data_IF_758615188067
#
_entry.id   IF_758615188067
#
_cell.length_a   1.000
_cell.length_b   1.000
_cell.length_c   1.000
_cell.angle_alpha   90.00
_cell.angle_beta   90.00
_cell.angle_gamma   90.00
#
_symmetry.space_group_name_H-M   'P 1'
#
loop_
_entity.id
_entity.type
_entity.pdbx_description
1 polymer ?
#
# COMPACT_ATOMS: atom_id res chain seq x y z
N UNK A 1 34.37 21.36 13.35
CA UNK A 1 33.55 22.61 12.83
C UNK A 1 32.59 22.04 11.07
N UNK A 2 32.55 21.78 11.30
CA UNK A 2 31.99 20.65 9.93
C UNK A 2 30.86 21.33 9.46
N UNK A 3 31.12 22.24 8.33
CA UNK A 3 29.77 22.91 7.32
C UNK A 3 28.88 21.52 6.96
N UNK A 4 27.61 21.81 7.75
CA UNK A 4 26.70 20.80 7.64
C UNK A 4 26.00 21.91 6.31
N UNK A 5 26.44 21.62 5.12
CA UNK A 5 25.72 21.76 3.69
C UNK A 5 25.03 21.06 3.62
N UNK A 6 23.40 21.37 2.99
CA UNK A 6 22.28 20.34 2.51
C UNK A 6 23.28 18.60 1.84
N UNK A 7 24.05 17.17 2.53
CA UNK A 7 23.68 16.29 2.04
C UNK A 7 23.25 15.80 0.72
N UNK A 8 23.61 15.75 0.13
CA UNK A 8 23.00 14.83 -1.28
C UNK A 8 22.36 13.68 -1.13
N UNK A 9 23.20 13.02 -0.32
CA UNK A 9 22.44 11.98 0.17
C UNK A 9 21.40 11.34 0.55
N UNK A 10 20.98 12.88 1.68
CA UNK A 10 19.55 13.19 2.10
C UNK A 10 18.51 12.49 0.99
N UNK A 11 18.25 13.03 -0.51
CA UNK A 11 17.49 13.05 -1.34
C UNK A 11 17.60 11.42 -1.84
N UNK A 12 18.39 10.43 -1.41
CA UNK A 12 18.68 8.93 -1.54
C UNK A 12 18.26 8.05 -0.01
N UNK A 13 18.35 8.47 0.85
CA UNK A 13 18.07 8.24 2.28
C UNK A 13 16.71 8.14 2.67
N UNK A 14 16.27 9.56 2.50
CA UNK A 14 14.92 10.43 2.93
C UNK A 14 14.02 9.86 1.84
N UNK A 15 13.68 9.02 0.82
CA UNK A 15 12.84 8.56 -0.08
C UNK A 15 11.46 8.63 0.52
N UNK A 16 11.04 8.67 1.24
CA UNK A 16 9.62 8.15 1.98
C UNK A 16 9.24 9.52 1.83
N UNK A 17 8.09 10.22 1.19
CA UNK A 17 7.36 11.40 0.95
C UNK A 17 6.64 11.39 2.73
N UNK A 18 6.17 10.63 3.01
CA UNK A 18 5.15 11.02 4.25
C UNK A 18 6.16 10.89 5.32
N UNK A 19 7.22 10.33 5.44
CA UNK A 19 8.10 11.00 6.34
C UNK A 19 8.96 12.48 6.34
N UNK A 20 9.09 12.94 5.15
CA UNK A 20 9.43 13.95 4.79
C UNK A 20 8.72 15.42 5.40
N UNK A 21 7.39 15.07 5.05
CA UNK A 21 6.74 15.57 5.26
C UNK A 21 5.70 15.85 6.83
N UNK A 22 6.14 14.32 7.76
CA UNK A 22 5.77 14.54 8.87
C UNK A 22 4.59 13.92 8.76
N UNK A 23 3.91 13.35 8.26
CA UNK A 23 2.07 13.04 7.77
C UNK A 23 1.74 11.52 8.10
N UNK A 24 1.09 11.30 8.54
CA UNK A 24 0.52 9.91 8.25
C UNK A 24 0.48 8.96 6.99
N UNK A 25 0.76 8.01 6.84
CA UNK A 25 0.47 7.26 5.90
C UNK A 25 -1.26 6.84 5.26
N UNK A 26 -1.59 7.04 6.44
CA UNK A 26 -3.25 6.95 6.50
C UNK A 26 -3.98 8.54 6.33
N UNK A 27 -3.38 9.78 5.66
CA UNK A 27 -3.89 11.39 6.17
C UNK A 27 -4.66 11.49 5.18
N UNK A 28 -5.79 11.65 4.82
CA UNK A 28 -6.36 12.28 3.94
C UNK A 28 -5.71 13.75 3.20
N UNK A 29 -5.96 14.40 2.00
CA UNK A 29 -5.00 15.59 1.08
C UNK A 29 -5.46 16.53 1.81
N UNK A 30 -6.78 16.87 2.88
CA UNK A 30 -6.80 18.17 3.88
C UNK A 30 -5.41 18.25 4.63
N UNK A 31 -4.80 16.88 5.63
CA UNK A 31 -4.18 17.30 6.58
C UNK A 31 -2.72 16.67 5.77
N UNK A 32 -2.95 16.41 4.61
CA UNK A 32 -1.36 16.71 3.68
C UNK A 32 -1.24 18.36 3.50
N UNK A 33 -2.44 18.55 2.85
CA UNK A 33 -2.03 20.34 2.55
C UNK A 33 -1.93 20.94 3.87
N UNK A 34 -2.86 20.85 4.50
CA UNK A 34 -2.51 21.44 5.94
C UNK A 34 -1.03 21.54 6.56
N UNK A 35 -0.39 20.45 6.86
CA UNK A 35 0.93 20.37 7.03
C UNK A 35 1.92 21.20 6.16
N UNK A 36 1.56 20.50 4.79
CA UNK A 36 3.14 21.12 3.43
C UNK A 36 2.94 22.99 3.44
N UNK A 37 1.97 23.33 3.90
CA UNK A 37 1.45 24.76 4.19
C UNK A 37 2.15 25.14 5.86
N UNK A 38 1.94 24.49 6.47
CA UNK A 38 2.83 25.03 7.38
C UNK A 38 4.35 24.87 7.77
N UNK A 39 4.77 23.79 7.21
CA UNK A 39 6.36 23.08 7.12
C UNK A 39 6.80 24.02 6.11
N UNK A 40 6.47 24.82 5.04
CA UNK A 40 6.33 25.96 4.19
C UNK A 40 6.66 27.24 4.60
N UNK A 41 5.61 27.15 5.40
CA UNK A 41 5.87 28.81 6.47
C UNK A 41 6.35 28.82 7.05
N UNK A 42 6.94 27.46 8.07
CA UNK A 42 8.54 27.52 8.84
C UNK A 42 9.85 27.91 8.10
N UNK A 43 9.65 27.12 6.67
CA UNK A 43 11.11 27.09 5.81
C UNK A 43 11.34 28.05 5.03
N UNK A 44 10.21 29.19 4.91
CA UNK A 44 10.10 30.05 4.10
C UNK A 44 11.10 31.25 4.31
N UNK A 45 12.15 31.58 2.94
CA UNK A 45 13.01 32.77 3.32
C UNK A 45 12.91 34.00 4.00
N UNK A 46 11.86 34.31 4.01
CA UNK A 46 10.95 35.54 4.14
C UNK A 46 10.85 35.54 5.83
N UNK A 47 10.65 34.31 6.80
CA UNK A 47 10.77 34.34 8.12
C UNK A 47 12.29 34.26 8.48
N UNK A 48 13.29 33.70 7.67
CA UNK A 48 14.63 33.05 8.00
C UNK A 48 15.66 34.94 7.71
N UNK A 49 14.62 35.81 7.04
CA UNK A 49 15.75 36.79 7.21
C UNK A 49 16.45 37.65 8.52
N UNK A 50 16.55 37.39 9.30
CA UNK A 50 16.78 37.41 10.78
C UNK A 50 18.02 36.30 11.30
N UNK A 51 17.78 35.26 10.39
CA UNK A 51 18.88 34.13 10.88
C UNK A 51 19.80 34.04 10.18
N UNK A 52 21.18 33.20 11.13
CA UNK A 52 22.33 33.08 10.65
C UNK A 52 22.26 32.65 8.98
N UNK A 53 23.11 33.08 7.88
CA UNK A 53 22.94 32.75 6.44
C UNK A 53 22.76 31.08 6.14
N UNK A 54 23.35 30.60 6.78
CA UNK A 54 23.48 28.79 7.06
C UNK A 54 22.68 28.65 7.37
N UNK A 55 21.41 28.89 8.56
CA UNK A 55 20.26 28.33 8.90
C UNK A 55 19.46 28.54 7.51
N UNK A 56 19.51 30.22 6.84
CA UNK A 56 18.47 30.35 5.74
C UNK A 56 19.17 29.49 4.32
N UNK A 57 19.98 28.47 4.27
CA UNK A 57 20.83 28.59 3.50
C UNK A 57 19.89 26.91 3.72
N UNK A 58 19.87 26.09 4.76
CA UNK A 58 19.42 24.88 5.06
C UNK A 58 18.37 24.47 4.66
N UNK A 59 17.06 25.66 5.32
CA UNK A 59 16.10 25.88 5.33
C UNK A 59 15.33 25.66 3.60
N UNK A 60 15.95 26.69 2.98
CA UNK A 60 15.34 26.97 1.26
C UNK A 60 15.91 25.35 0.50
N UNK A 61 17.34 25.07 0.73
CA UNK A 61 17.63 23.99 0.44
C UNK A 61 16.62 22.55 0.66
N UNK A 62 15.86 22.66 2.16
CA UNK A 62 15.07 21.48 2.55
C UNK A 62 13.67 21.44 1.69
N UNK A 63 13.43 22.74 1.87
CA UNK A 63 12.33 23.02 1.01
C UNK A 63 11.85 22.78 -0.61
N UNK A 64 13.03 23.19 -1.49
CA UNK A 64 12.76 23.25 -2.44
C UNK A 64 13.42 21.32 -3.23
N UNK A 65 14.42 20.79 -2.66
CA UNK A 65 14.97 19.39 -2.87
C UNK A 65 14.14 18.41 -2.10
N UNK A 66 13.35 18.33 -1.18
CA UNK A 66 12.84 17.30 0.01
C UNK A 66 11.51 17.73 0.21
N UNK A 67 10.99 18.61 0.58
CA UNK A 67 9.04 19.13 0.60
C UNK A 67 8.64 19.16 -0.76
N UNK A 68 9.09 20.14 -1.62
CA UNK A 68 8.06 20.23 -2.43
C UNK A 68 8.37 19.13 -3.48
N UNK A 69 9.22 18.65 -3.86
CA UNK A 69 9.02 17.20 -4.57
C UNK A 69 8.49 15.87 -3.63
N UNK A 70 8.26 15.87 -2.34
CA UNK A 70 7.38 14.80 -1.64
C UNK A 70 6.17 15.11 -1.57
N UNK A 71 5.64 16.45 -1.55
CA UNK A 71 4.27 17.03 -1.39
C UNK A 71 3.94 16.85 -2.92
N UNK A 72 4.53 17.07 -3.87
CA UNK A 72 4.21 17.05 -5.46
C UNK A 72 3.90 15.47 -5.75
N UNK A 73 4.37 14.81 -4.97
CA UNK A 73 4.26 13.21 -5.28
C UNK A 73 2.98 12.95 -4.33
N UNK A 74 2.83 13.21 -2.98
CA UNK A 74 1.52 12.24 -2.48
C UNK A 74 0.24 13.22 -2.71
N UNK A 75 0.46 14.59 -3.16
CA UNK A 75 -0.78 15.74 -3.61
C UNK A 75 -1.70 14.46 -4.77
N UNK A 76 -0.94 14.03 -5.25
CA UNK A 76 -1.88 12.93 -6.48
C UNK A 76 -1.85 11.62 -6.21
N UNK A 77 -3.58 11.39 -6.07
CA UNK A 77 -3.84 9.93 -6.25
C UNK A 77 -2.98 8.68 -6.54
N UNK A 78 -2.37 9.02 -7.85
CA UNK A 78 -1.63 8.07 -9.03
C UNK A 78 -0.62 7.64 -8.00
N UNK A 79 0.36 9.15 -7.46
CA UNK A 79 1.88 9.31 -6.67
C UNK A 79 1.24 8.45 -5.45
N UNK A 80 0.34 8.68 -4.54
CA UNK A 80 0.19 8.42 -3.34
C UNK A 80 0.08 6.56 -3.21
N UNK A 81 -1.05 6.61 -4.37
CA UNK A 81 -0.98 4.45 -4.96
C UNK A 81 0.58 3.68 -4.82
N UNK A 82 0.99 4.70 -5.41
CA UNK A 82 2.68 4.66 -5.83
C UNK A 82 3.42 4.23 -4.65
N UNK A 83 3.34 5.15 -3.55
CA UNK A 83 4.23 5.84 -2.58
C UNK A 83 3.81 4.07 -1.59
N UNK A 84 2.46 4.32 -1.24
CA UNK A 84 2.06 3.82 -0.57
C UNK A 84 2.66 1.95 -0.72
N UNK A 85 2.50 1.43 -2.13
CA UNK A 85 2.84 -0.05 -2.56
C UNK A 85 3.95 0.20 -2.50
N UNK A 86 4.89 0.99 -2.89
CA UNK A 86 6.64 1.19 -2.75
C UNK A 86 6.87 1.17 -0.83
N UNK A 87 6.21 1.80 -0.08
CA UNK A 87 6.33 1.34 1.02
C UNK A 87 5.66 0.12 1.59
N UNK A 88 5.05 -0.38 1.09
CA UNK A 88 4.21 -1.93 1.67
C UNK A 88 5.32 -2.78 0.78
N UNK A 89 5.88 -2.76 -0.23
CA UNK A 89 6.93 -3.97 -0.74
C UNK A 89 8.02 -3.41 0.42
N UNK A 90 8.64 -2.70 0.65
CA UNK A 90 9.92 -2.48 1.51
C UNK A 90 9.70 -3.33 2.54
N UNK A 91 8.05 -2.97 3.38
CA UNK A 91 8.13 -4.07 4.61
C UNK A 91 7.92 -5.19 4.40
N UNK A 92 7.53 -5.74 3.31
CA UNK A 92 7.37 -7.20 3.14
C UNK A 92 8.57 -7.88 3.06
N UNK A 93 9.87 -6.93 2.78
CA UNK A 93 10.61 -7.15 2.24
C UNK A 93 11.91 -7.26 3.46
N UNK A 94 11.88 -6.04 4.47
CA UNK A 94 11.90 -6.24 5.51
C UNK A 94 11.38 -7.57 6.62
N UNK A 95 10.70 -7.69 6.60
CA UNK A 95 9.74 -8.40 7.27
C UNK A 95 10.17 -9.94 7.17
N UNK A 96 10.06 -9.98 5.58
CA UNK A 96 10.96 -11.29 5.05
C UNK A 96 12.92 -11.61 5.91
N UNK A 97 13.14 -11.10 5.73
CA UNK A 97 14.69 -10.75 6.21
C UNK A 97 14.69 -10.78 7.74
N UNK A 98 13.48 -10.30 8.60
CA UNK A 98 13.49 -10.43 9.82
C UNK A 98 14.27 -9.11 10.63
N UNK A 99 14.88 -8.45 9.09
CA UNK A 99 16.21 -6.72 9.59
C UNK A 99 14.96 -5.43 9.97
N UNK A 100 13.38 -5.52 10.42
CA UNK A 100 12.78 -4.49 10.78
C UNK A 100 12.74 -4.66 11.83
N UNK A 101 14.07 -4.32 12.94
CA UNK A 101 13.82 -4.04 14.21
C UNK A 101 14.34 -2.37 14.57
N UNK A 102 12.90 -1.83 15.18
CA UNK A 102 13.12 -0.88 15.19
C UNK A 102 14.30 -0.58 15.88
N UNK A 103 15.01 1.07 15.93
CA UNK A 103 16.21 1.47 16.52
C UNK A 103 15.24 2.34 17.17
N UNK A 104 13.89 3.29 16.92
CA UNK A 104 13.50 4.03 17.87
C UNK A 104 12.71 3.82 19.05
N UNK A 105 12.40 4.23 20.13
CA UNK A 105 11.77 3.97 21.02
C UNK A 105 10.66 4.28 20.98
N UNK A 106 10.04 5.01 20.25
CA UNK A 106 8.74 5.13 19.91
C UNK A 106 8.22 4.06 19.14
N UNK A 107 9.57 3.41 17.70
CA UNK A 107 8.72 2.92 16.80
C UNK A 107 8.94 1.05 17.60
N UNK A 108 9.75 1.07 18.54
CA UNK A 108 9.65 -0.26 19.25
C UNK A 108 8.14 -0.44 20.61
N UNK A 109 8.14 0.70 21.22
CA UNK A 109 6.83 1.12 21.88
C UNK A 109 5.28 0.61 20.80
N UNK A 110 5.52 0.63 19.63
CA UNK A 110 4.28 0.87 18.72
C UNK A 110 4.20 -1.28 18.46
N UNK A 111 5.48 -1.61 18.26
CA UNK A 111 5.31 -3.02 18.18
C UNK A 111 4.46 -3.88 19.40
N UNK A 112 4.68 -3.50 20.74
CA UNK A 112 3.65 -4.02 21.85
C UNK A 112 2.56 -3.36 22.25
N UNK A 113 2.00 -2.19 21.25
CA UNK A 113 0.76 -1.56 21.95
C UNK A 113 -0.31 -2.63 21.24
N UNK A 114 -1.67 -2.90 21.51
CA UNK A 114 -2.63 -3.29 21.29
C UNK A 114 -3.52 -3.02 20.24
N UNK A 115 -4.13 -3.42 19.12
CA UNK A 115 -4.37 -3.82 17.81
C UNK A 115 -5.55 -2.06 17.73
N UNK A 116 -6.44 -2.04 18.94
CA UNK A 116 -7.36 -0.92 19.17
C UNK A 116 -6.85 0.58 19.06
N UNK A 117 -5.27 0.69 20.11
CA UNK A 117 -4.72 1.68 20.39
C UNK A 117 -3.75 2.28 19.35
N UNK A 118 -3.30 1.31 18.33
CA UNK A 118 -2.36 1.35 17.40
C UNK A 118 -2.36 3.11 16.47
N UNK A 119 -3.45 3.08 16.04
CA UNK A 119 -3.71 4.20 15.04
C UNK A 119 -3.76 6.04 16.02
N UNK A 120 -4.13 5.37 17.39
CA UNK A 120 -4.14 6.92 18.22
C UNK A 120 -2.83 6.96 18.26
N UNK A 121 -1.82 5.87 18.87
CA UNK A 121 -0.62 5.90 19.23
C UNK A 121 0.57 6.24 18.39
N UNK A 122 0.28 6.14 17.23
CA UNK A 122 1.02 6.18 16.13
C UNK A 122 0.65 8.23 15.96
N UNK A 123 -0.76 8.30 15.69
CA UNK A 123 -0.79 9.47 15.06
C UNK A 123 0.00 10.70 16.09
N UNK A 124 -0.28 10.21 17.43
CA UNK A 124 0.51 11.29 18.70
C UNK A 124 1.90 10.90 18.55
N UNK A 125 2.74 9.97 18.69
CA UNK A 125 3.92 9.68 18.12
C UNK A 125 4.59 10.31 17.14
N UNK A 126 4.29 10.45 15.94
CA UNK A 126 3.74 10.90 14.57
C UNK A 126 4.45 12.93 14.73
N UNK A 127 3.27 13.18 15.73
CA UNK A 127 2.82 14.58 15.70
C UNK A 127 3.99 15.20 16.50
N UNK A 128 4.59 14.14 17.68
CA UNK A 128 5.54 14.61 18.58
C UNK A 128 6.94 14.51 17.63
N UNK A 129 6.93 13.85 16.90
CA UNK A 129 8.35 13.94 15.64
C UNK A 129 8.27 14.91 14.81
N UNK A 130 7.45 15.31 14.69
CA UNK A 130 6.89 16.09 13.38
C UNK A 130 7.26 17.07 14.20
N UNK A 131 6.61 18.01 15.28
CA UNK A 131 6.66 19.19 16.20
C UNK A 131 8.09 19.10 15.89
N UNK A 132 9.10 18.43 16.16
CA UNK A 132 10.57 18.76 16.39
C UNK A 132 11.79 18.69 15.42
N UNK A 133 10.72 18.03 13.87
CA UNK A 133 11.82 17.50 12.94
C UNK A 133 12.46 19.06 11.91
N UNK A 134 11.71 19.94 12.15
CA UNK A 134 12.21 21.32 11.43
C UNK A 134 13.28 22.21 12.47
N UNK A 135 12.56 21.95 14.17
CA UNK A 135 13.63 23.10 14.57
C UNK A 135 15.11 22.85 14.63
N UNK A 136 15.99 22.28 14.15
CA UNK A 136 17.54 22.01 14.17
C UNK A 136 18.32 21.39 12.73
N UNK A 137 18.99 21.59 12.15
CA UNK A 137 19.61 20.98 11.14
C UNK A 137 20.31 19.87 11.60
N UNK A 138 20.72 19.61 12.63
CA UNK A 138 21.69 18.80 12.93
C UNK A 138 20.42 17.44 13.16
N UNK A 139 19.48 17.73 13.61
CA UNK A 139 18.13 16.47 14.32
C UNK A 139 17.33 16.00 13.35
N UNK A 140 17.32 16.78 12.19
CA UNK A 140 16.38 17.07 10.82
C UNK A 140 16.76 15.65 10.17
N UNK A 141 17.53 14.91 10.26
CA UNK A 141 18.17 13.79 9.51
C UNK A 141 17.66 12.39 10.46
N UNK A 142 18.15 12.10 11.74
CA UNK A 142 17.48 11.66 12.59
C UNK A 142 16.12 11.26 13.15
N UNK A 143 15.55 12.45 13.19
CA UNK A 143 13.35 12.61 13.06
C UNK A 143 13.57 12.62 11.92
N UNK A 144 13.48 12.77 10.69
CA UNK A 144 12.74 11.89 10.08
C UNK A 144 13.26 10.66 9.37
N UNK A 145 14.40 9.95 9.79
CA UNK A 145 14.50 8.59 9.57
C UNK A 145 13.65 8.02 10.77
N UNK A 146 13.62 8.49 12.34
CA UNK A 146 12.43 7.85 12.67
C UNK A 146 10.80 8.27 12.83
N UNK A 147 10.54 9.15 11.80
CA UNK A 147 9.13 9.06 11.67
C UNK A 147 8.86 8.08 10.05
N UNK A 148 10.23 7.74 9.32
CA UNK A 148 10.14 7.42 8.40
C UNK A 148 10.12 5.40 9.09
N UNK A 149 10.78 5.12 10.37
CA UNK A 149 10.84 3.54 10.94
C UNK A 149 9.41 3.44 11.46
N UNK A 150 9.10 4.40 11.94
CA UNK A 150 7.59 4.38 12.87
C UNK A 150 6.29 4.35 11.51
N UNK A 151 6.47 4.95 10.30
CA UNK A 151 5.63 4.37 9.12
C UNK A 151 5.86 3.07 8.70
N UNK A 152 6.96 2.68 8.55
CA UNK A 152 6.84 0.92 8.32
C UNK A 152 6.76 0.01 9.84
N UNK A 153 6.54 0.19 10.49
CA UNK A 153 6.31 -0.49 12.05
C UNK A 153 4.95 -0.46 12.00
N UNK A 154 3.98 1.02 11.67
CA UNK A 154 3.34 0.91 11.48
C UNK A 154 2.02 -0.01 10.78
N UNK A 155 3.10 0.60 9.08
CA UNK A 155 2.41 -0.59 7.97
C UNK A 155 2.30 -2.29 8.50
N UNK A 156 3.43 -2.49 8.90
CA UNK A 156 4.12 -4.12 9.06
C UNK A 156 2.32 -4.74 9.58
N UNK A 157 2.17 -3.67 11.36
CA UNK A 157 1.54 -4.32 12.11
C UNK A 157 0.00 -4.01 10.91
N UNK A 158 -0.30 -3.17 10.64
CA UNK A 158 -1.69 -2.87 9.85
C UNK A 158 -1.96 -3.91 8.37
N UNK A 159 -0.56 -4.29 7.85
CA UNK A 159 -0.71 -5.50 6.86
C UNK A 159 -0.78 -6.99 7.90
N UNK A 160 -0.69 -7.25 9.13
CA UNK A 160 -0.35 -8.17 9.48
C UNK A 160 1.00 -8.93 9.02
N UNK A 161 0.75 -10.19 9.96
CA UNK A 161 2.18 -10.68 9.20
C UNK A 161 2.13 -11.17 7.70
N UNK A 162 2.86 -11.44 6.51
CA UNK A 162 2.52 -11.51 5.38
C UNK A 162 2.59 -12.84 5.37
N UNK A 163 0.89 -14.11 5.24
CA UNK A 163 1.22 -15.35 5.00
C UNK A 163 2.11 -16.00 3.80
N UNK A 164 3.13 -16.22 4.16
CA UNK A 164 4.07 -16.75 3.67
C UNK A 164 3.23 -17.81 2.64
N UNK A 165 3.15 -17.62 1.61
CA UNK A 165 2.80 -18.63 0.48
C UNK A 165 4.40 -18.62 -0.28
N UNK A 166 5.38 -19.04 0.44
CA UNK A 166 6.74 -19.48 -0.01
C UNK A 166 6.61 -19.74 -1.81
N UNK A 167 6.79 -18.79 -2.52
CA UNK A 167 7.23 -19.35 -4.00
C UNK A 167 7.97 -20.46 -3.72
N UNK A 168 7.52 -21.75 -4.18
CA UNK A 168 7.96 -22.87 -4.29
C UNK A 168 9.48 -22.67 -4.77
N UNK A 169 10.40 -22.84 -4.46
CA UNK A 169 11.85 -22.44 -4.59
C UNK A 169 12.06 -23.96 -5.59
N UNK A 170 12.30 -24.00 -6.80
CA UNK A 170 12.60 -24.61 -7.88
C UNK A 170 12.72 -25.83 -7.17
N UNK A 171 11.98 -26.70 -7.53
CA UNK A 171 12.07 -28.48 -7.70
C UNK A 171 12.88 -28.19 -9.21
N UNK A 172 14.28 -28.75 -8.73
CA UNK A 172 15.13 -28.94 -10.31
C UNK A 172 14.34 -29.48 -11.65
N UNK A 173 14.26 -28.75 -12.31
CA UNK A 173 13.97 -29.36 -13.58
C UNK A 173 14.93 -30.26 -13.92
N UNK A 174 14.86 -31.93 -14.27
CA UNK A 174 15.19 -32.94 -15.34
C UNK A 174 14.75 -32.60 -16.33
N UNK A 175 14.78 -32.13 -17.64
CA UNK A 175 14.72 -32.61 -18.63
C UNK A 175 13.42 -33.22 -19.23
N UNK A 176 12.67 -33.14 -19.37
CA UNK A 176 12.25 -33.30 -21.18
C UNK A 176 11.68 -32.25 -21.91
N UNK A 177 13.09 -31.67 -22.86
CA UNK A 177 12.79 -31.02 -24.17
C UNK A 177 11.54 -29.70 -24.79
N UNK A 178 12.34 -28.87 -24.56
CA UNK A 178 12.74 -28.29 -26.16
C UNK A 178 11.66 -27.45 -26.67
N UNK A 179 11.40 -25.82 -26.99
CA UNK A 179 12.29 -24.86 -27.83
C UNK A 179 11.37 -24.06 -27.44
N UNK A 180 12.04 -22.88 -27.39
CA UNK A 180 11.18 -21.40 -28.02
C UNK A 180 11.76 -21.40 -29.00
N UNK A 181 9.97 -20.86 -29.69
CA UNK A 181 9.88 -19.83 -30.91
C UNK A 181 8.47 -19.04 -31.06
N UNK A 182 9.19 -17.56 -31.00
CA UNK A 182 8.16 -16.42 -31.64
C UNK A 182 6.96 -16.57 -32.09
N UNK A 183 5.85 -15.86 -32.11
CA UNK A 183 4.57 -16.02 -32.87
C UNK A 183 4.64 -15.88 -34.34
N UNK A 184 3.93 -15.84 -35.33
CA UNK A 184 2.56 -15.49 -35.72
C UNK A 184 1.15 -16.54 -35.84
N UNK A 185 0.54 -15.30 -35.91
CA UNK A 185 -0.71 -15.41 -36.48
C UNK A 185 -1.95 -16.94 -36.62
N UNK A 186 -3.13 -16.42 -35.31
CA UNK A 186 -4.20 -17.23 -36.04
C UNK A 186 -4.68 -18.35 -35.45
N UNK A 187 -6.04 -18.42 -35.65
CA UNK A 187 -7.11 -18.48 -34.22
C UNK A 187 -8.23 -20.25 -33.88
N UNK A 188 -8.24 -19.85 -32.68
CA UNK A 188 -8.90 -21.38 -32.11
C UNK A 188 -7.85 -22.42 -31.31
N UNK A 189 -8.21 -22.74 -29.82
CA UNK A 189 -8.89 -23.54 -29.38
C UNK A 189 -8.81 -23.00 -28.06
N UNK A 190 -10.65 -23.36 -27.57
CA UNK A 190 -10.63 -23.37 -25.58
C UNK A 190 -10.27 -24.32 -24.68
N UNK A 191 -9.09 -23.81 -24.18
CA UNK A 191 -8.95 -24.52 -22.63
C UNK A 191 -9.13 -23.61 -21.01
N UNK A 192 -7.92 -22.44 -21.80
CA UNK A 192 -7.42 -21.99 -20.39
C UNK A 192 -8.99 -21.20 -20.05
N UNK A 193 -10.15 -20.37 -20.28
CA UNK A 193 -11.00 -19.80 -19.96
C UNK A 193 -11.79 -21.00 -18.97
N UNK A 194 -11.90 -22.56 -19.34
CA UNK A 194 -12.79 -23.22 -18.25
C UNK A 194 -11.74 -23.26 -17.39
N UNK A 195 -11.12 -23.43 -17.19
CA UNK A 195 -9.69 -23.61 -15.54
C UNK A 195 -10.08 -22.11 -14.97
N UNK A 196 -10.29 -21.06 -15.48
CA UNK A 196 -10.31 -19.93 -14.73
C UNK A 196 -11.94 -19.73 -14.16
N UNK A 197 -12.65 -19.83 -14.96
CA UNK A 197 -14.45 -20.29 -14.78
C UNK A 197 -14.56 -21.16 -13.41
N UNK A 198 -13.91 -22.20 -13.52
CA UNK A 198 -14.13 -23.12 -12.50
C UNK A 198 -13.64 -22.39 -10.95
N UNK A 199 -12.08 -21.97 -11.01
CA UNK A 199 -11.53 -21.32 -10.09
C UNK A 199 -12.51 -20.22 -8.94
N UNK A 200 -13.13 -19.63 -9.98
CA UNK A 200 -14.21 -18.60 -9.86
C UNK A 200 -15.06 -19.31 -8.94
N UNK A 201 -15.93 -20.59 -9.44
CA UNK A 201 -17.40 -21.07 -8.95
C UNK A 201 -16.97 -21.92 -7.02
N UNK A 202 -15.50 -22.14 -7.53
CA UNK A 202 -14.92 -22.77 -6.00
C UNK A 202 -14.85 -21.34 -5.17
N UNK A 203 -14.32 -20.82 -5.30
CA UNK A 203 -14.41 -19.35 -4.23
C UNK A 203 -15.80 -18.95 -3.97
N UNK A 204 -16.80 -18.58 -4.78
CA UNK A 204 -18.21 -18.52 -4.77
C UNK A 204 -18.77 -19.65 -3.61
N UNK A 205 -18.61 -20.80 -3.62
CA UNK A 205 -18.80 -21.85 -2.43
C UNK A 205 -18.14 -21.92 -1.22
N UNK A 206 -16.79 -21.39 -0.83
CA UNK A 206 -16.34 -21.18 -0.12
C UNK A 206 -17.24 -20.37 0.74
N UNK A 207 -17.34 -18.73 -0.33
CA UNK A 207 -18.33 -17.66 -0.14
C UNK A 207 -19.25 -17.93 0.88
N UNK A 208 -20.39 -18.98 0.19
CA UNK A 208 -21.83 -19.73 0.58
C UNK A 208 -21.62 -20.53 1.81
N UNK A 209 -20.70 -21.24 2.03
CA UNK A 209 -20.10 -22.07 3.24
C UNK A 209 -19.96 -21.22 4.32
N UNK A 210 -19.19 -19.98 4.19
CA UNK A 210 -19.17 -18.74 5.07
C UNK A 210 -20.23 -17.58 5.42
N UNK A 211 -21.17 -17.98 4.65
CA UNK A 211 -22.68 -16.90 4.32
C UNK A 211 -22.44 -15.65 4.30
N UNK A 212 -21.35 -15.20 3.22
CA UNK A 212 -20.58 -14.29 2.86
C UNK A 212 -21.53 -13.90 1.41
N UNK A 213 -23.01 -13.93 1.45
CA UNK A 213 -23.77 -14.08 -0.05
C UNK A 213 -23.38 -12.96 -0.94
N UNK A 214 -22.67 -11.56 -0.79
CA UNK A 214 -22.63 -10.32 -1.36
C UNK A 214 -20.99 -10.60 -2.25
N UNK A 215 -20.38 -11.62 -1.34
CA UNK A 215 -18.91 -12.22 -2.22
C UNK A 215 -19.26 -13.24 -2.85
N UNK A 216 -19.93 -13.93 -2.56
CA UNK A 216 -20.55 -14.96 -4.07
C UNK A 216 -20.89 -14.90 -5.08
N UNK A 217 -21.69 -13.24 -5.19
CA UNK A 217 -22.60 -13.16 -6.08
C UNK A 217 -21.73 -12.58 -7.20
N UNK A 218 -20.56 -11.66 -6.37
CA UNK A 218 -19.75 -11.14 -6.98
C UNK A 218 -18.48 -12.16 -7.94
N UNK A 219 -18.26 -13.11 -7.38
CA UNK A 219 -17.27 -14.51 -7.43
C UNK A 219 -17.92 -14.99 -9.26
N UNK A 220 -19.39 -14.91 -8.85
CA UNK A 220 -20.14 -15.95 -9.57
C UNK A 220 -20.45 -14.95 -11.33
N UNK A 221 -20.87 -13.58 -11.21
CA UNK A 221 -20.93 -12.69 -11.78
C UNK A 221 -19.57 -12.17 -12.74
N UNK A 222 -18.40 -12.86 -12.28
CA UNK A 222 -17.31 -12.99 -13.45
C UNK A 222 -16.94 -13.99 -13.81
N UNK A 223 -17.30 -15.48 -12.99
CA UNK A 223 -17.53 -16.66 -13.99
C UNK A 223 -18.54 -16.52 -14.75
N UNK A 224 -19.97 -16.13 -14.71
CA UNK A 224 -20.48 -16.27 -15.66
C UNK A 224 -19.85 -14.80 -17.16
N UNK A 225 -19.49 -13.68 -16.91
CA UNK A 225 -18.84 -13.01 -17.54
C UNK A 225 -17.73 -13.79 -18.33
N UNK A 226 -16.95 -14.95 -18.31
CA UNK A 226 -16.11 -15.63 -18.84
C UNK A 226 -16.65 -16.99 -19.66
N UNK A 227 -17.94 -17.81 -18.97
CA UNK A 227 -18.55 -18.63 -19.69
C UNK A 227 -20.28 -18.12 -19.37
N UNK A 228 -20.52 -17.46 -20.39
CA UNK A 228 -22.12 -17.11 -20.92
C UNK A 228 -22.60 -18.28 -20.57
N UNK A 229 -22.35 -18.94 -21.00
CA UNK A 229 -23.02 -20.42 -21.75
C UNK A 229 -23.59 -21.31 -20.71
N UNK A 230 -22.47 -21.18 -19.31
CA UNK A 230 -22.90 -22.14 -18.05
C UNK A 230 -23.95 -22.27 -17.74
N UNK A 231 -24.90 -23.03 -17.76
CA UNK A 231 -25.95 -23.39 -16.79
C UNK A 231 -25.87 -23.42 -15.15
N UNK A 232 -24.37 -24.23 -15.32
CA UNK A 232 -24.45 -24.52 -13.88
C UNK A 232 -24.15 -23.41 -13.07
N UNK A 233 -23.32 -22.05 -13.31
CA UNK A 233 -23.33 -21.21 -13.00
C UNK A 233 -24.03 -19.99 -12.51
N UNK A 234 -25.03 -20.21 -13.39
CA UNK A 234 -26.50 -19.77 -13.45
C UNK A 234 -27.42 -19.88 -12.75
N UNK A 235 -27.57 -21.46 -12.21
CA UNK A 235 -27.81 -22.07 -11.34
C UNK A 235 -27.32 -21.87 -10.25
N UNK A 236 -26.57 -21.83 -9.83
CA UNK A 236 -25.66 -21.30 -8.59
C UNK A 236 -25.56 -19.86 -8.46
N UNK A 237 -25.77 -19.20 -9.05
CA UNK A 237 -25.82 -17.41 -9.12
C UNK A 237 -27.37 -17.09 -8.63
N UNK A 238 -28.42 -18.27 -9.09
CA UNK A 238 -29.76 -18.63 -8.51
C UNK A 238 -30.15 -18.14 -6.85
N UNK A 239 -29.37 -19.25 -6.65
CA UNK A 239 -29.04 -20.21 -5.01
C UNK A 239 -28.73 -19.07 -4.15
N UNK A 240 -27.46 -18.23 -4.86
CA UNK A 240 -27.23 -17.32 -4.22
C UNK A 240 -27.90 -16.15 -3.69
N UNK A 241 -28.92 -15.84 -5.02
CA UNK A 241 -29.75 -14.61 -4.93
C UNK A 241 -30.87 -14.86 -3.60
N UNK A 242 -31.46 -16.32 -3.95
CA UNK A 242 -32.60 -16.61 -2.72
C UNK A 242 -32.09 -16.77 -1.31
N UNK A 243 -30.82 -16.90 -0.95
CA UNK A 243 -29.70 -17.11 0.30
C UNK A 243 -29.67 -15.66 0.66
N UNK A 244 -29.61 -14.32 -0.14
CA UNK A 244 -29.53 -13.08 -0.22
C UNK A 244 -31.04 -12.15 -0.04
N UNK A 245 -31.89 -12.90 -0.32
CA UNK A 245 -33.23 -12.23 -0.22
C UNK A 245 -33.46 -11.63 -0.90
N UNK A 246 -33.15 -11.88 -2.67
CA UNK A 246 -33.52 -11.37 -3.84
C UNK A 246 -33.88 -12.59 -5.10
N UNK A 247 -35.14 -12.33 -4.47
CA UNK A 247 -36.09 -13.56 -5.53
C UNK A 247 -36.32 -12.79 -6.64
N UNK A 248 -36.15 -11.51 -7.49
CA UNK A 248 -36.47 -11.29 -8.83
C UNK A 248 -35.42 -11.94 -9.37
N UNK A 249 -34.22 -11.61 -8.76
CA UNK A 249 -33.16 -11.88 -9.72
C UNK A 249 -32.51 -13.35 -9.78
N UNK A 250 -32.83 -13.98 -8.67
CA UNK A 250 -32.95 -14.88 -8.85
C UNK A 250 -33.58 -16.32 -9.90
N UNK A 251 -35.03 -15.69 -10.24
CA UNK A 251 -36.06 -16.20 -11.44
C UNK A 251 -35.36 -16.21 -12.30
N UNK A 252 -34.66 -15.14 -12.43
CA UNK A 252 -34.02 -14.53 -14.16
C UNK A 252 -33.02 -15.35 -14.61
N UNK A 253 -31.76 -15.85 -13.08
CA UNK A 253 -30.88 -16.94 -13.51
C UNK A 253 -31.27 -18.30 -13.22
N UNK A 254 -32.17 -18.31 -12.78
CA UNK A 254 -32.50 -19.62 -12.65
C UNK A 254 -33.37 -20.34 -14.28
N UNK A 255 -34.19 -19.55 -14.72
CA UNK A 255 -34.37 -19.33 -16.33
C UNK A 255 -33.54 -19.63 -16.92
N UNK A 256 -32.48 -18.70 -17.10
CA UNK A 256 -31.27 -18.78 -17.77
C UNK A 256 -30.26 -20.16 -17.63
N UNK A 257 -30.00 -21.03 -16.48
CA UNK A 257 -29.97 -22.04 -16.61
C UNK A 257 -30.80 -22.99 -17.04
N UNK A 258 -32.09 -23.22 -17.46
CA UNK A 258 -32.78 -23.81 -17.76
C UNK A 258 -32.94 -23.64 -19.19
N UNK A 259 -32.24 -22.98 -20.41
CA UNK A 259 -32.56 -22.40 -21.36
C UNK A 259 -30.51 -23.58 -21.68
#
# INVERSE_FOLDING_TARGET
>A
MTDHAFSKDWIQKLSDPYAVLGVSVTADDRRILKRYRQVAKQLHPDIQVSQPSAVSAFANQVLTHLVNPAYQKIKQDKGRKETLATLRFKVRRLTHKQTLTPKGDLAKALMNVPEANIDVFYEKSLNQLAFKQFDSQASFDVITAQVAELNLVYLRRKMGDPVIREKRTGLVATTATQTVEKYPSSPGSQPQQLDYAERHRQRAQEYIRSKNYMAAIQELKDAVRISPRNSDFHCLLGQVYLLNNLPGMAKVHIKQALR
#
